data_IF_133162619379
#
_entry.id   IF_133162619379
#
_cell.length_a   1.000
_cell.length_b   1.000
_cell.length_c   1.000
_cell.angle_alpha   90.00
_cell.angle_beta   90.00
_cell.angle_gamma   90.00
#
_symmetry.space_group_name_H-M   'P 1'
#
loop_
_entity.id
_entity.type
_entity.pdbx_description
1 polymer ?
#
# COMPACT_ATOMS: atom_id res chain seq x y z
N UNK A 1 -10.03 33.05 14.46
CA UNK A 1 -8.93 32.81 13.69
C UNK A 1 -9.41 31.28 13.01
N UNK A 2 -9.64 30.96 12.13
CA UNK A 2 -9.60 29.56 11.01
C UNK A 2 -8.11 29.22 10.78
N UNK A 3 -7.65 28.70 11.99
CA UNK A 3 -6.21 27.59 11.85
C UNK A 3 -6.49 26.63 10.42
N UNK A 4 -6.29 26.93 9.08
CA UNK A 4 -5.93 25.94 8.63
C UNK A 4 -5.31 24.53 9.04
N UNK A 5 -5.32 23.43 9.22
CA UNK A 5 -4.62 22.35 9.36
C UNK A 5 -4.01 21.55 7.96
N UNK A 6 -2.56 22.20 7.88
CA UNK A 6 -1.89 21.13 7.12
C UNK A 6 -1.03 20.21 7.06
N UNK A 7 -1.36 18.93 6.59
CA UNK A 7 -0.87 17.80 6.78
C UNK A 7 0.24 17.76 5.71
N UNK A 8 1.77 17.39 6.41
CA UNK A 8 2.61 17.01 5.14
C UNK A 8 2.56 16.15 4.82
N UNK A 9 3.63 16.17 3.34
CA UNK A 9 3.69 15.30 2.60
C UNK A 9 4.06 13.64 2.74
N UNK A 10 5.22 13.74 4.00
CA UNK A 10 5.54 12.94 4.47
C UNK A 10 4.29 12.00 5.71
N UNK A 11 3.76 12.58 5.74
CA UNK A 11 2.66 12.28 6.65
C UNK A 11 1.60 11.20 5.92
N UNK A 12 1.15 11.77 4.96
CA UNK A 12 0.17 11.30 3.77
C UNK A 12 0.58 10.33 3.33
N UNK A 13 2.00 10.20 2.62
CA UNK A 13 2.93 9.33 1.96
C UNK A 13 2.88 8.10 3.01
N UNK A 14 3.23 8.12 4.06
CA UNK A 14 3.62 6.83 5.41
C UNK A 14 2.17 6.38 5.62
N UNK A 15 0.70 7.42 5.81
CA UNK A 15 -0.43 6.84 5.76
C UNK A 15 -0.81 5.99 4.47
N UNK A 16 -0.53 6.57 3.17
CA UNK A 16 -0.81 5.61 2.28
C UNK A 16 -0.04 4.29 2.35
N UNK A 17 1.74 4.14 2.14
CA UNK A 17 2.48 3.31 2.53
C UNK A 17 1.65 2.64 3.41
N UNK A 18 1.42 2.40 4.43
CA UNK A 18 0.75 1.63 5.62
C UNK A 18 -0.78 0.98 5.09
N UNK A 19 -1.42 1.91 4.44
CA UNK A 19 -2.64 1.34 4.00
C UNK A 19 -2.16 0.25 2.70
N UNK A 20 -1.37 0.67 1.98
CA UNK A 20 -0.94 -0.33 1.09
C UNK A 20 -0.48 -1.73 1.81
N UNK A 21 0.59 -1.83 2.41
CA UNK A 21 0.85 -3.23 3.29
C UNK A 21 -0.48 -3.61 4.25
N UNK A 22 -1.26 -3.04 4.32
CA UNK A 22 -2.68 -3.78 5.25
C UNK A 22 -3.42 -4.26 4.02
N UNK A 23 -3.33 -3.47 3.08
CA UNK A 23 -4.62 -4.48 1.87
C UNK A 23 -4.04 -5.32 1.19
N UNK A 24 -2.21 -5.21 0.88
CA UNK A 24 -1.85 -6.34 0.78
C UNK A 24 -2.17 -7.79 1.21
N UNK A 25 -1.64 -7.61 3.06
CA UNK A 25 -2.58 -8.97 3.44
C UNK A 25 -3.61 -9.11 3.55
N UNK A 26 -5.10 -8.52 3.44
CA UNK A 26 -6.29 -8.44 3.06
C UNK A 26 -6.40 -9.22 1.59
N UNK A 27 -5.23 -9.14 0.85
CA UNK A 27 -5.61 -9.42 -0.60
C UNK A 27 -4.62 -10.91 -0.38
N UNK A 28 -3.67 -11.51 0.24
CA UNK A 28 -2.88 -12.45 0.47
C UNK A 28 -3.93 -13.45 1.21
N UNK A 29 -4.48 -13.05 2.30
CA UNK A 29 -5.53 -13.80 3.08
C UNK A 29 -6.67 -14.23 2.18
N UNK A 30 -7.26 -13.21 1.58
CA UNK A 30 -8.49 -13.90 0.49
C UNK A 30 -8.44 -14.83 -0.82
N UNK A 31 -6.81 -14.45 -1.37
CA UNK A 31 -6.20 -15.46 -2.22
C UNK A 31 -6.05 -17.28 -1.35
N UNK A 32 -5.42 -16.91 -0.80
CA UNK A 32 -5.57 -18.15 0.36
C UNK A 32 -6.60 -19.00 0.75
N UNK A 33 -7.86 -18.26 0.44
CA UNK A 33 -8.91 -18.77 0.99
C UNK A 33 -9.53 -18.88 0.07
N UNK A 34 -9.37 -18.57 -1.47
CA UNK A 34 -10.38 -18.38 -2.57
C UNK A 34 -10.62 -19.53 -3.28
N UNK A 35 -11.92 -20.10 -2.91
CA UNK A 35 -11.90 -21.70 -3.90
C UNK A 35 -12.49 -21.32 -4.92
N UNK A 36 -12.75 -20.08 -5.51
CA UNK A 36 -13.16 -20.15 -7.54
C UNK A 36 -11.41 -19.78 -7.90
N UNK A 37 -10.96 -20.78 -8.80
CA UNK A 37 -9.87 -20.22 -9.46
C UNK A 37 -9.70 -19.09 -10.28
N UNK A 38 -11.02 -18.66 -10.90
CA UNK A 38 -11.20 -17.49 -11.87
C UNK A 38 -10.82 -16.30 -11.14
N UNK A 39 -11.54 -15.90 -9.34
CA UNK A 39 -11.51 -14.74 -8.67
C UNK A 39 -10.43 -14.80 -7.67
N UNK A 40 -9.77 -16.30 -8.09
CA UNK A 40 -8.40 -16.09 -7.18
C UNK A 40 -7.19 -15.97 -7.74
N UNK A 41 -7.17 -15.87 -9.11
CA UNK A 41 -6.73 -15.50 -10.22
C UNK A 41 -6.53 -13.82 -10.20
N UNK A 42 -7.50 -13.26 -10.50
CA UNK A 42 -8.08 -12.11 -10.90
C UNK A 42 -7.61 -11.34 -9.57
N UNK A 43 -7.56 -11.78 -8.51
CA UNK A 43 -6.95 -11.52 -6.71
C UNK A 43 -5.96 -11.38 -6.85
N UNK A 44 -4.99 -12.20 -7.55
CA UNK A 44 -3.31 -11.98 -7.25
C UNK A 44 -2.85 -11.34 -8.44
N UNK A 45 -3.49 -11.05 -9.94
CA UNK A 45 -3.11 -10.16 -10.25
C UNK A 45 -2.85 -8.59 -10.00
N UNK A 46 -4.25 -8.58 -9.20
CA UNK A 46 -4.55 -7.27 -8.20
C UNK A 46 -3.22 -6.67 -7.55
N UNK A 47 -2.81 -7.81 -6.43
CA UNK A 47 -2.15 -8.38 -5.76
C UNK A 47 -0.91 -7.80 -6.59
N UNK A 48 0.18 -8.30 -7.41
CA UNK A 48 0.65 -7.83 -7.64
C UNK A 48 1.07 -6.45 -8.36
N UNK A 49 0.06 -5.70 -8.66
CA UNK A 49 -0.31 -4.46 -9.34
C UNK A 49 0.17 -3.54 -7.80
N UNK A 50 -0.61 -4.08 -7.14
CA UNK A 50 -0.56 -3.04 -5.79
C UNK A 50 0.89 -3.18 -4.86
N UNK A 51 1.14 -4.76 -4.62
CA UNK A 51 2.80 -4.38 -4.27
C UNK A 51 3.92 -3.94 -5.44
N UNK A 52 3.39 -3.44 -6.93
CA UNK A 52 4.18 -2.61 -7.76
C UNK A 52 3.86 -1.48 -7.19
N UNK A 53 2.58 -0.81 -6.72
CA UNK A 53 2.01 0.40 -6.73
C UNK A 53 2.96 0.89 -5.07
N UNK A 54 3.02 -0.50 -4.10
CA UNK A 54 3.32 0.25 -2.65
C UNK A 54 5.21 0.68 -3.18
N UNK A 55 5.83 -0.56 -4.07
CA UNK A 55 7.39 -0.13 -3.98
C UNK A 55 7.77 0.95 -4.58
N UNK A 56 6.46 1.67 -5.77
CA UNK A 56 7.02 2.99 -6.27
C UNK A 56 6.68 4.15 -4.75
N UNK A 57 5.81 4.16 -4.01
CA UNK A 57 5.74 5.11 -3.20
C UNK A 57 7.08 4.54 -1.97
N UNK A 58 7.38 3.05 -1.75
CA UNK A 58 8.51 3.28 -0.68
C UNK A 58 9.93 3.59 -1.30
N UNK A 59 10.15 3.19 -2.71
CA UNK A 59 11.09 4.19 -3.40
C UNK A 59 11.39 5.54 -3.06
N UNK A 60 10.00 6.18 -3.70
CA UNK A 60 9.98 7.64 -3.05
C UNK A 60 10.21 8.18 -2.19
N UNK A 61 9.69 7.75 -1.32
CA UNK A 61 9.65 8.08 0.17
C UNK A 61 11.21 7.88 0.76
N UNK A 62 11.93 6.79 0.66
CA UNK A 62 13.26 6.33 0.50
C UNK A 62 14.27 7.51 0.53
N UNK A 63 13.84 7.67 -1.11
CA UNK A 63 14.89 8.56 -1.90
C UNK A 63 14.51 10.14 -1.12
N UNK A 64 13.19 10.50 -0.58
CA UNK A 64 13.30 11.80 -0.23
C UNK A 64 13.83 11.69 1.63
N UNK A 65 14.14 10.65 2.01
CA UNK A 65 14.65 10.35 3.75
C UNK A 65 13.40 10.03 4.72
N UNK A 66 11.96 10.10 4.00
CA UNK A 66 11.07 10.06 4.81
C UNK A 66 10.66 8.47 5.36
N UNK A 67 11.49 7.28 4.70
CA UNK A 67 11.08 6.25 5.65
C UNK A 67 12.73 5.64 5.36
N UNK A 68 12.21 4.50 6.95
CA UNK A 68 13.78 4.11 7.41
C UNK A 68 12.80 2.63 7.17
N UNK A 69 13.38 1.33 6.26
CA UNK A 69 13.20 -0.18 6.00
C UNK A 69 13.81 -0.67 7.65
N UNK A 70 12.49 -1.43 7.79
CA UNK A 70 13.12 -2.26 9.09
C UNK A 70 14.14 -3.35 8.74
#
# INVERSE_FOLDING_TARGET
MHQTVTIADKDVMNDVLMTMKYLSGVYETAIMECTNEAVRNALRQIQDEEQQNAKMVFDYMLQKGWYKPQ
#
